data_IF_302184499544
#
_entry.id   IF_302184499544
#
_cell.length_a   1.000
_cell.length_b   1.000
_cell.length_c   1.000
_cell.angle_alpha   90.00
_cell.angle_beta   90.00
_cell.angle_gamma   90.00
#
_symmetry.space_group_name_H-M   'P 1'
#
loop_
_entity.id
_entity.type
_entity.pdbx_description
1 polymer ?
#
# COMPACT_ATOMS: atom_id res chain seq x y z
N UNK A 1 21.10 -5.86 4.20
CA UNK A 1 19.87 -6.51 3.41
C UNK A 1 19.16 -5.19 2.70
N UNK A 2 18.50 -5.86 1.66
CA UNK A 2 17.61 -4.53 0.97
C UNK A 2 16.07 -4.85 1.39
N UNK A 3 15.03 -4.11 0.79
CA UNK A 3 13.61 -4.17 1.79
C UNK A 3 12.92 -4.86 0.48
N UNK A 4 13.45 -5.65 -0.60
CA UNK A 4 13.03 -6.48 -1.37
C UNK A 4 12.95 -8.06 -0.62
N UNK A 5 14.23 -8.07 -0.03
CA UNK A 5 14.70 -9.41 0.73
C UNK A 5 13.16 -9.81 1.87
N UNK A 6 12.57 -8.73 2.28
CA UNK A 6 12.36 -8.96 3.44
C UNK A 6 10.42 -9.14 2.95
N UNK A 7 10.42 -9.20 1.64
CA UNK A 7 8.61 -9.22 0.96
C UNK A 7 8.51 -10.45 0.85
N UNK A 8 7.06 -10.79 1.17
CA UNK A 8 6.50 -12.04 0.98
C UNK A 8 6.02 -12.65 0.01
N UNK A 9 5.22 -11.28 -0.88
CA UNK A 9 4.21 -11.34 -2.01
C UNK A 9 3.71 -9.73 -1.87
N UNK A 10 4.17 -9.18 -2.96
CA UNK A 10 3.87 -8.16 -3.88
C UNK A 10 2.01 -8.39 -4.00
N UNK A 11 0.90 -7.49 -3.67
CA UNK A 11 -0.46 -7.61 -3.93
C UNK A 11 -1.32 -6.19 -4.64
N UNK A 12 -0.93 -6.67 -5.99
CA UNK A 12 -1.43 -5.70 -7.26
C UNK A 12 -2.74 -5.04 -6.63
N UNK A 13 -3.03 -3.38 -7.21
CA UNK A 13 -4.01 -2.71 -7.00
C UNK A 13 -5.00 -3.21 -7.81
N UNK A 14 -6.78 -2.68 -7.54
CA UNK A 14 -7.45 -2.57 -8.51
C UNK A 14 -8.25 -1.84 -8.73
N UNK A 15 -8.79 -0.67 -9.27
CA UNK A 15 -10.04 0.27 -9.06
C UNK A 15 -11.42 -0.02 -8.87
N UNK A 16 -11.40 -1.66 -9.52
CA UNK A 16 -12.88 -1.75 -9.73
C UNK A 16 -14.06 -1.25 -10.49
N UNK A 17 -15.38 -1.76 -10.43
CA UNK A 17 -16.36 -1.01 -10.71
C UNK A 17 -17.01 -0.19 -10.03
N UNK A 18 -18.01 1.17 -10.42
CA UNK A 18 -18.98 1.68 -9.19
C UNK A 18 -19.86 1.03 -8.23
N UNK A 19 -20.47 0.41 -9.63
CA UNK A 19 -21.76 -0.52 -9.19
C UNK A 19 -21.57 -2.17 -9.53
N UNK A 20 -22.41 -2.92 -8.44
CA UNK A 20 -22.36 -4.00 -8.54
C UNK A 20 -22.53 -4.19 -9.99
N UNK A 21 -21.75 -5.91 -10.46
CA UNK A 21 -22.71 -6.44 -11.58
C UNK A 21 -22.74 -8.36 -11.43
N UNK A 22 -23.27 -8.52 -12.04
CA UNK A 22 -22.42 -10.02 -12.04
C UNK A 22 -21.70 -10.38 -12.11
N UNK A 23 -20.80 -9.64 -13.03
CA UNK A 23 -19.24 -10.23 -13.16
C UNK A 23 -18.41 -9.37 -12.27
N UNK A 24 -18.92 -8.23 -11.68
CA UNK A 24 -18.32 -8.08 -10.45
C UNK A 24 -19.28 -7.53 -9.27
N UNK A 25 -19.38 -9.24 -8.37
CA UNK A 25 -20.16 -9.26 -7.44
C UNK A 25 -19.75 -8.84 -6.14
N UNK A 26 -18.07 -8.67 -5.58
CA UNK A 26 -17.78 -8.48 -4.70
C UNK A 26 -17.72 -7.22 -4.38
N UNK A 27 -17.88 -6.84 -3.12
CA UNK A 27 -18.14 -5.09 -2.84
C UNK A 27 -16.86 -5.45 -1.63
N UNK A 28 -16.14 -3.88 -2.04
CA UNK A 28 -14.74 -3.90 -1.30
C UNK A 28 -14.47 -2.65 -1.22
N UNK A 29 -13.85 -2.38 0.33
CA UNK A 29 -13.02 -0.71 0.60
C UNK A 29 -11.80 -0.79 -0.38
N UNK A 30 -11.91 0.41 -0.89
CA UNK A 30 -11.06 0.51 -1.78
C UNK A 30 -9.66 2.12 -1.80
N UNK A 31 -8.78 1.60 -0.87
CA UNK A 31 -7.81 2.65 -0.37
C UNK A 31 -7.18 3.17 -1.46
N UNK A 32 -7.41 4.70 -1.58
CA UNK A 32 -6.38 5.06 -2.28
C UNK A 32 -4.98 5.74 -1.99
N UNK A 33 -4.43 6.80 -2.63
CA UNK A 33 -3.78 7.56 -2.21
C UNK A 33 -3.93 8.90 -1.59
N UNK A 34 -5.17 8.96 -1.56
CA UNK A 34 -5.70 10.72 -1.07
C UNK A 34 -6.60 9.78 0.88
N UNK A 35 -6.34 8.67 0.63
CA UNK A 35 -6.86 7.88 1.96
C UNK A 35 -5.72 7.45 2.91
N UNK A 36 -4.52 7.47 2.60
CA UNK A 36 -3.32 7.17 3.23
C UNK A 36 -2.99 8.05 5.14
N UNK A 37 -3.33 9.31 4.79
CA UNK A 37 -2.87 10.29 5.59
C UNK A 37 -4.78 9.99 6.77
N UNK A 38 -5.68 10.29 6.33
CA UNK A 38 -6.86 9.61 7.05
C UNK A 38 -6.87 8.53 8.19
N UNK A 39 -6.16 7.28 6.89
CA UNK A 39 -6.19 5.87 7.89
C UNK A 39 -5.15 5.94 9.06
N UNK A 40 -4.00 6.78 9.10
CA UNK A 40 -3.09 7.27 9.83
C UNK A 40 -3.85 7.63 11.09
N UNK A 41 -5.11 8.71 10.70
CA UNK A 41 -5.84 9.04 11.86
C UNK A 41 -6.97 8.56 12.07
N UNK A 42 -7.01 7.55 12.06
CA UNK A 42 -8.29 6.66 12.31
C UNK A 42 -9.88 6.77 11.29
N UNK A 43 -9.38 7.95 10.49
CA UNK A 43 -10.52 8.54 9.73
C UNK A 43 -10.93 7.69 8.28
N UNK A 44 -11.94 6.47 8.47
CA UNK A 44 -11.82 5.49 7.62
C UNK A 44 -13.40 6.11 6.17
N UNK A 45 -14.19 7.37 6.62
CA UNK A 45 -14.94 7.64 6.09
C UNK A 45 -15.42 7.97 4.88
N UNK A 46 -13.90 8.64 3.98
CA UNK A 46 -14.53 9.03 2.71
C UNK A 46 -13.21 7.68 1.77
N UNK A 47 -13.34 6.39 2.37
CA UNK A 47 -12.76 5.51 1.41
C UNK A 47 -13.61 4.97 0.55
N UNK A 48 -14.21 4.79 -0.62
CA UNK A 48 -14.74 4.22 -1.45
C UNK A 48 -14.97 2.96 -1.05
N UNK A 49 -15.92 2.59 -1.61
CA UNK A 49 -16.43 1.44 -2.32
C UNK A 49 -16.92 1.12 -3.60
N UNK A 50 -15.75 0.12 -3.32
CA UNK A 50 -16.06 -0.34 -5.40
C UNK A 50 -16.48 -1.90 -5.50
N UNK A 51 -16.72 -2.52 -6.84
CA UNK A 51 -17.11 -4.16 -7.35
C UNK A 51 -16.31 -4.61 -7.83
N UNK A 52 -15.41 -5.53 -7.35
CA UNK A 52 -14.58 -6.50 -8.43
C UNK A 52 -15.32 -8.01 -8.62
N UNK A 53 -14.45 -8.73 -9.49
CA UNK A 53 -14.82 -10.23 -9.63
C UNK A 53 -14.19 -10.92 -8.68
N UNK A 54 -14.97 -12.00 -8.50
CA UNK A 54 -14.67 -13.47 -7.20
C UNK A 54 -13.07 -13.57 -7.30
N UNK A 55 -12.39 -13.57 -8.68
CA UNK A 55 -10.71 -14.27 -9.01
C UNK A 55 -9.92 -12.98 -8.33
N UNK A 56 -10.73 -11.56 -8.73
CA UNK A 56 -9.76 -10.69 -8.01
C UNK A 56 -10.30 -10.24 -6.28
N UNK A 57 -11.33 -10.49 -5.92
CA UNK A 57 -11.09 -10.61 -4.86
C UNK A 57 -10.38 -11.80 -3.61
N UNK A 58 -10.35 -12.74 -4.34
CA UNK A 58 -9.43 -13.87 -4.04
C UNK A 58 -7.87 -13.58 -3.80
N UNK A 59 -7.96 -12.65 -4.70
CA UNK A 59 -6.52 -12.24 -5.00
C UNK A 59 -5.48 -11.49 -3.92
N UNK A 60 -6.63 -10.18 -4.01
CA UNK A 60 -5.99 -8.29 -3.91
C UNK A 60 -6.80 -8.28 -2.42
N UNK A 61 -7.62 -8.90 -2.01
CA UNK A 61 -7.79 -8.79 -0.29
C UNK A 61 -7.24 -8.62 0.14
N UNK A 62 -6.75 -7.12 1.11
CA UNK A 62 -5.52 -7.12 2.11
C UNK A 62 -6.17 -8.01 3.86
N UNK A 63 -5.12 -8.32 4.27
CA UNK A 63 -5.03 -8.86 5.66
C UNK A 63 -4.16 -7.48 6.25
N UNK A 64 -4.47 -7.92 8.29
CA UNK A 64 -3.78 -7.16 9.45
C UNK A 64 -2.81 -7.27 8.92
N UNK A 65 -1.63 -6.20 9.16
CA UNK A 65 -0.03 -6.59 8.63
C UNK A 65 0.19 -6.11 7.16
N UNK A 66 -1.01 -6.14 5.93
CA UNK A 66 -0.52 -5.81 4.47
C UNK A 66 0.12 -4.35 4.38
N UNK A 67 0.86 -3.92 3.91
CA UNK A 67 1.31 -2.40 3.82
C UNK A 67 0.99 -1.83 2.36
N UNK A 68 0.12 -1.11 2.39
CA UNK A 68 0.21 -0.36 0.92
C UNK A 68 0.94 0.91 0.71
N UNK A 69 1.78 0.66 -0.14
CA UNK A 69 2.26 1.81 -0.92
C UNK A 69 1.62 2.96 -2.03
N UNK A 70 1.72 3.87 -1.86
CA UNK A 70 1.38 4.94 -2.58
C UNK A 70 2.59 4.62 -4.41
N UNK A 71 2.05 4.67 -5.87
CA UNK A 71 3.09 4.08 -6.54
C UNK A 71 3.16 5.22 -7.57
N UNK A 72 1.91 5.30 -7.69
CA UNK A 72 1.72 6.52 -9.40
C UNK A 72 0.79 8.12 -8.06
N UNK A 73 0.61 9.41 -8.42
CA UNK A 73 0.40 10.54 -8.12
C UNK A 73 1.42 11.34 -7.80
N UNK A 74 1.79 11.84 -6.35
CA UNK A 74 2.21 13.15 -6.08
C UNK A 74 2.06 14.56 -6.66
N UNK A 75 2.70 15.32 -6.33
CA UNK A 75 2.84 16.59 -6.89
C UNK A 75 4.04 17.38 -6.75
N UNK A 76 4.27 18.41 -7.80
CA UNK A 76 5.53 18.97 -8.04
C UNK A 76 6.26 18.96 -6.52
N UNK A 77 5.36 19.11 -5.26
CA UNK A 77 6.32 18.95 -3.89
C UNK A 77 6.42 17.73 -3.49
N UNK A 78 5.11 17.02 -3.82
CA UNK A 78 4.87 15.77 -3.03
C UNK A 78 5.58 14.66 -3.85
N UNK A 79 6.05 13.75 -3.28
CA UNK A 79 6.59 12.35 -3.78
C UNK A 79 5.89 11.51 -3.38
N UNK A 80 5.75 10.37 -4.30
CA UNK A 80 5.15 8.79 -4.70
C UNK A 80 5.79 8.73 -3.48
N UNK A 81 5.46 7.14 -2.81
CA UNK A 81 6.08 6.55 -1.73
C UNK A 81 4.96 6.61 -0.60
N UNK A 82 4.32 7.26 0.36
CA UNK A 82 3.36 7.35 0.91
C UNK A 82 3.26 6.17 1.23
N UNK A 83 2.92 5.54 2.43
CA UNK A 83 2.74 4.34 2.82
C UNK A 83 1.65 4.04 3.82
N UNK A 84 0.66 3.29 4.07
CA UNK A 84 -0.71 3.02 4.92
C UNK A 84 -0.25 1.46 5.39
N UNK A 85 -0.56 1.57 6.81
CA UNK A 85 -0.81 0.21 7.51
C UNK A 85 -2.14 -0.35 7.46
N UNK A 86 -2.59 -1.65 7.01
CA UNK A 86 -3.79 -2.38 7.00
C UNK A 86 -3.87 -2.93 8.44
N UNK A 87 -4.58 -2.05 9.22
CA UNK A 87 -4.74 -2.40 10.46
C UNK A 87 -5.82 -2.92 11.18
N UNK A 88 -6.39 -3.88 11.90
CA UNK A 88 -7.47 -4.64 12.54
C UNK A 88 -8.80 -3.60 12.56
N UNK A 89 -8.89 -2.59 12.74
CA UNK A 89 -9.47 -1.52 13.19
C UNK A 89 -10.03 -1.32 11.58
N UNK A 90 -9.08 -0.55 10.86
CA UNK A 90 -9.95 -0.51 9.30
C UNK A 90 -10.48 -1.65 8.70
N UNK A 91 -10.20 -2.90 8.55
CA UNK A 91 -10.79 -4.15 8.40
C UNK A 91 -12.26 -4.50 9.16
N UNK A 92 -12.44 -4.36 10.51
CA UNK A 92 -13.13 -4.04 11.37
C UNK A 92 -14.70 -3.18 10.77
N UNK A 93 -13.91 -2.00 10.71
CA UNK A 93 -14.75 -0.61 9.54
C UNK A 93 -15.32 -1.00 8.06
N UNK A 94 -14.44 -1.33 7.65
CA UNK A 94 -14.42 -1.50 5.73
C UNK A 94 -15.08 -2.94 5.25
N UNK A 95 -14.61 -4.15 6.40
CA UNK A 95 -14.81 -5.44 5.94
C UNK A 95 -13.32 -5.72 4.63
N UNK A 96 -13.85 -6.28 3.43
CA UNK A 96 -12.96 -6.56 2.59
C UNK A 96 -12.15 -5.26 1.99
N UNK A 97 -11.08 -4.90 1.98
CA UNK A 97 -10.06 -3.84 1.51
C UNK A 97 -8.77 -4.25 0.58
N UNK A 98 -9.57 -3.53 -0.41
CA UNK A 98 -8.08 -3.60 -1.61
C UNK A 98 -7.84 -2.47 -1.72
N UNK A 99 -6.38 -2.21 -2.41
CA UNK A 99 -5.77 -0.86 -3.08
C UNK A 99 -5.93 -0.71 -4.19
N UNK A 100 -6.04 0.70 -4.52
CA UNK A 100 -6.40 1.22 -5.53
C UNK A 100 -5.49 0.71 -7.17
N UNK A 101 -5.42 0.87 -8.33
CA UNK A 101 -4.62 0.60 -9.09
C UNK A 101 -3.16 1.35 -9.13
N UNK A 102 -3.32 2.80 -8.47
CA UNK A 102 -2.30 3.59 -8.42
C UNK A 102 -1.17 3.77 -7.19
N UNK A 103 -1.65 2.34 -6.19
CA UNK A 103 -1.18 1.55 -5.13
C UNK A 103 -0.75 0.42 -5.32
N UNK A 104 0.23 0.06 -4.55
CA UNK A 104 -0.08 -1.64 -4.49
C UNK A 104 0.44 -1.86 -3.22
N UNK A 105 0.57 -3.11 -3.01
CA UNK A 105 0.29 -3.30 -1.17
C UNK A 105 1.04 -5.05 -1.44
N UNK A 106 1.57 -4.86 -0.23
CA UNK A 106 2.62 -6.10 0.28
C UNK A 106 2.86 -6.19 1.64
N UNK A 107 2.89 -7.89 1.47
CA UNK A 107 3.29 -8.54 3.18
C UNK A 107 4.45 -9.01 3.23
N UNK A 108 5.32 -8.49 4.61
CA UNK A 108 6.28 -8.94 5.02
C UNK A 108 6.45 -10.58 5.57
N UNK A 109 7.87 -11.04 4.86
CA UNK A 109 8.12 -12.20 5.73
C UNK A 109 8.15 -12.44 7.13
N UNK A 110 7.59 -13.55 7.61
CA UNK A 110 7.55 -14.30 8.99
C UNK A 110 9.12 -13.93 9.29
N UNK A 111 9.22 -13.68 11.04
CA UNK A 111 9.86 -12.87 11.43
C UNK A 111 10.51 -11.30 11.13
N UNK A 112 9.47 -10.81 10.65
CA UNK A 112 9.57 -9.16 10.59
C UNK A 112 8.34 -8.79 10.95
N UNK A 113 7.86 -7.75 11.61
CA UNK A 113 7.00 -6.53 12.10
C UNK A 113 6.58 -6.05 11.38
N UNK A 114 5.25 -5.84 10.63
CA UNK A 114 4.85 -4.71 10.21
C UNK A 114 4.94 -3.83 10.23
N UNK A 115 4.55 -3.21 11.83
CA UNK A 115 4.81 -2.07 12.58
C UNK A 115 5.87 -1.47 12.00
N UNK A 116 7.01 -2.40 12.57
CA UNK A 116 8.09 -1.41 12.12
C UNK A 116 8.92 -1.00 10.74
N UNK A 117 8.27 -2.38 9.81
CA UNK A 117 8.94 -1.92 8.01
C UNK A 117 7.77 -0.72 7.93
N UNK A 118 6.28 -0.48 8.26
CA UNK A 118 5.91 0.61 8.32
C UNK A 118 6.42 2.28 8.81
N UNK A 119 6.55 2.11 10.06
CA UNK A 119 7.57 3.35 10.18
C UNK A 119 8.87 3.60 10.05
N UNK A 120 9.33 2.33 9.44
CA UNK A 120 10.42 2.56 8.74
C UNK A 120 10.20 3.67 7.19
N UNK A 121 9.46 2.49 6.74
CA UNK A 121 8.89 3.66 5.32
C UNK A 121 8.59 4.71 5.39
N UNK A 122 7.97 5.39 6.27
CA UNK A 122 7.28 6.95 6.58
C UNK A 122 8.60 7.58 7.20
N UNK A 123 9.70 6.87 7.27
CA UNK A 123 11.04 7.96 8.27
C UNK A 123 11.39 8.03 6.96
N UNK A 124 12.10 6.72 5.93
CA UNK A 124 12.95 7.10 4.89
C UNK A 124 12.00 7.98 3.82
N UNK A 125 10.94 7.89 3.72
CA UNK A 125 9.93 8.84 2.79
C UNK A 125 10.36 10.14 3.41
N UNK A 126 10.41 10.53 4.70
CA UNK A 126 10.36 12.24 4.92
C UNK A 126 11.88 12.47 4.47
N UNK A 127 12.69 11.57 4.48
CA UNK A 127 13.92 11.89 4.37
C UNK A 127 14.48 11.91 2.81
N UNK A 128 13.41 11.76 1.65
CA UNK A 128 13.43 11.88 0.47
C UNK A 128 13.83 10.72 -0.15
N UNK A 129 13.99 9.49 0.48
CA UNK A 129 14.82 8.32 0.00
C UNK A 129 13.92 8.05 -1.21
N UNK A 130 12.72 8.12 -1.55
CA UNK A 130 11.67 7.57 -3.14
C UNK A 130 12.56 8.46 -4.03
N UNK A 131 12.45 10.03 -3.90
CA UNK A 131 12.50 10.97 -4.66
C UNK A 131 13.53 10.21 -5.91
N UNK A 132 14.85 9.68 -5.70
CA UNK A 132 15.58 9.40 -6.72
C UNK A 132 14.75 8.13 -7.53
N UNK A 133 13.52 7.44 -7.48
CA UNK A 133 13.31 6.31 -7.84
C UNK A 133 11.86 6.63 -8.23
N UNK A 134 11.83 7.90 -8.81
CA UNK A 134 10.55 8.60 -9.60
C UNK A 134 10.89 8.92 -10.99
N UNK A 135 9.70 7.98 -11.62
CA UNK A 135 9.39 8.62 -13.00
C UNK A 135 8.70 9.75 -13.51
N UNK A 136 9.37 10.40 -14.22
CA UNK A 136 8.02 11.71 -15.38
C UNK A 136 7.27 11.58 -16.10
N UNK A 137 6.24 10.84 -16.43
CA UNK A 137 5.18 10.73 -17.24
C UNK A 137 4.03 12.00 -17.08
N UNK A 138 4.06 13.04 -18.18
CA UNK A 138 2.77 13.78 -18.15
C UNK A 138 1.93 13.94 -16.87
N UNK A 139 3.04 14.69 -15.73
CA UNK A 139 2.43 15.53 -15.10
C UNK A 139 2.68 14.31 -13.91
N UNK A 140 2.27 13.39 -13.81
CA UNK A 140 1.83 12.17 -13.09
C UNK A 140 2.92 11.63 -12.42
N UNK A 141 3.81 11.74 -11.13
CA UNK A 141 4.56 11.19 -11.01
C UNK A 141 4.56 9.37 -10.49
N UNK A 142 5.53 8.24 -11.16
CA UNK A 142 5.54 7.18 -10.80
C UNK A 142 6.88 6.41 -10.48
N UNK A 143 6.42 6.03 -9.44
CA UNK A 143 7.66 4.96 -8.22
C UNK A 143 8.07 4.17 -8.85
N UNK A 144 9.28 3.62 -9.10
CA UNK A 144 9.90 2.51 -9.61
C UNK A 144 10.27 1.62 -8.59
N UNK A 145 9.26 0.78 -8.07
CA UNK A 145 9.36 0.58 -6.84
C UNK A 145 10.21 -0.31 -6.87
N UNK A 146 10.47 -1.47 -7.55
CA UNK A 146 11.04 -2.57 -7.40
C UNK A 146 12.79 -2.38 -7.80
N UNK A 147 12.96 -1.24 -7.84
CA UNK A 147 14.13 -0.39 -8.34
C UNK A 147 14.53 -0.44 -6.82
N UNK A 148 13.56 0.92 -6.28
CA UNK A 148 13.34 1.30 -5.15
C UNK A 148 13.66 0.07 -3.82
N UNK A 149 12.89 -0.69 -3.96
CA UNK A 149 13.38 -2.22 -2.95
C UNK A 149 14.08 -2.59 -3.42
N UNK A 150 14.80 -2.73 -4.36
CA UNK A 150 16.32 -3.00 -4.62
C UNK A 150 17.42 -2.67 -4.19
N UNK A 151 17.32 -1.26 -4.03
CA UNK A 151 18.32 -0.59 -3.72
C UNK A 151 18.43 -0.24 -2.04
N UNK A 152 17.04 0.11 -1.61
CA UNK A 152 17.06 0.86 0.16
C UNK A 152 17.50 -0.54 1.00
N UNK A 153 18.42 0.04 1.52
CA UNK A 153 18.69 -0.95 2.77
C UNK A 153 17.35 -0.68 3.88
N UNK A 154 17.39 -2.54 4.94
CA UNK A 154 16.65 -2.13 5.98
C UNK A 154 17.70 -2.92 7.16
N UNK A 155 17.87 -2.93 8.37
CA UNK A 155 18.53 -3.56 8.97
C UNK A 155 17.88 -4.62 9.59
N UNK A 156 18.61 -5.85 9.67
CA UNK A 156 18.51 -7.21 10.12
C UNK A 156 18.46 -6.90 11.53
N UNK A 157 17.19 -7.09 12.37
CA UNK A 157 17.41 -6.56 13.76
C UNK A 157 16.11 -7.68 14.24
N UNK A 158 16.82 -7.93 15.45
CA UNK A 158 15.93 -9.00 16.31
C UNK A 158 14.07 -8.49 16.62
N UNK A 159 13.33 -9.43 15.84
CA UNK A 159 11.76 -9.27 15.94
C UNK A 159 12.09 -8.77 17.83
N UNK A 160 12.38 -9.00 18.37
CA UNK A 160 12.46 -8.35 20.11
C UNK A 160 12.66 -6.71 20.13
N UNK A 161 13.47 -6.57 19.15
CA UNK A 161 13.96 -4.83 18.93
C UNK A 161 12.85 -4.25 18.03
N UNK A 162 12.65 -5.14 17.13
CA UNK A 162 11.56 -3.95 16.00
C UNK A 162 10.13 -3.41 16.69
#
# INVERSE_FOLDING_TARGET
MKLIDIIEVFIAGDWGEETYSKETPCAVTCVRGADIIPISEYDFSAIPVRYINQQAYARKCLQVGDIIIEKSGGSPTQSTGRVSLVSQELLDHAGAVICSNFCTAFRVKKGWIPLYVYYYLQFIYNLGAFFNFEGKTSGIKNLQLDAAFAAIPIEDISESIQ
#
